data_IF_764105522254
#
_entry.id   IF_764105522254
#
_cell.length_a   1.000
_cell.length_b   1.000
_cell.length_c   1.000
_cell.angle_alpha   90.00
_cell.angle_beta   90.00
_cell.angle_gamma   90.00
#
_symmetry.space_group_name_H-M   'P 1'
#
loop_
_entity.id
_entity.type
_entity.pdbx_description
1 polymer ?
#
# COMPACT_ATOMS: atom_id res chain seq x y z
N UNK A 1 5.68 -17.75 -3.38
CA UNK A 1 4.95 -16.41 -4.03
C UNK A 1 3.58 -16.54 -3.63
N UNK A 2 3.27 -17.14 -2.44
CA UNK A 2 1.50 -16.80 -2.13
C UNK A 2 1.82 -15.79 -0.47
N UNK A 3 3.35 -15.51 -0.25
CA UNK A 3 2.95 -14.05 0.56
C UNK A 3 2.82 -12.84 0.01
N UNK A 4 3.82 -13.09 -1.15
CA UNK A 4 3.63 -11.25 -1.39
C UNK A 4 2.03 -11.01 -2.48
N UNK A 5 1.83 -12.15 -3.14
CA UNK A 5 0.14 -12.40 -3.35
C UNK A 5 -0.61 -11.40 -2.67
N UNK A 6 -0.71 -12.24 -1.16
CA UNK A 6 -1.32 -11.59 -0.05
C UNK A 6 -1.20 -10.58 0.38
N UNK A 7 0.25 -9.78 0.63
CA UNK A 7 0.64 -8.48 0.72
C UNK A 7 -0.43 -7.82 -0.80
N UNK A 8 -0.26 -7.66 -1.20
CA UNK A 8 -0.58 -6.95 -2.93
C UNK A 8 -1.68 -6.96 -2.47
N UNK A 9 -2.49 -8.58 -2.65
CA UNK A 9 -4.27 -8.56 -2.39
C UNK A 9 -4.42 -7.70 -1.17
N UNK A 10 -3.88 -7.26 -0.05
CA UNK A 10 -4.34 -6.25 0.92
C UNK A 10 -4.05 -5.03 0.85
N UNK A 11 -3.38 -4.39 -0.40
CA UNK A 11 -3.74 -3.11 -0.31
C UNK A 11 -4.33 -3.01 -1.61
N UNK A 12 -5.13 -3.72 -2.39
CA UNK A 12 -5.83 -3.40 -3.20
C UNK A 12 -7.53 -3.47 -2.72
N UNK A 13 -7.57 -4.37 -1.85
CA UNK A 13 -9.02 -4.50 -1.40
C UNK A 13 -9.11 -3.20 0.04
N UNK A 14 -7.97 -2.65 0.13
CA UNK A 14 -7.70 -1.71 1.06
C UNK A 14 -8.70 -0.32 0.03
N UNK A 15 -7.57 0.08 -1.07
CA UNK A 15 -7.81 0.67 -2.35
C UNK A 15 -9.81 0.37 -2.52
N UNK A 16 -9.77 -0.27 -3.22
CA UNK A 16 -11.27 -1.00 -3.62
C UNK A 16 -12.67 -0.48 -2.76
N UNK A 17 -12.00 -0.79 -0.98
CA UNK A 17 -12.67 -0.42 0.09
C UNK A 17 -12.92 1.34 -0.04
N UNK A 18 -11.99 2.33 0.03
CA UNK A 18 -11.61 3.31 -0.43
C UNK A 18 -12.75 4.03 -1.26
N UNK A 19 -12.78 3.44 -2.27
CA UNK A 19 -13.92 3.65 -3.10
C UNK A 19 -15.37 3.13 -2.91
N UNK A 20 -15.35 2.15 -2.51
CA UNK A 20 -17.10 1.55 -1.91
C UNK A 20 -17.08 2.78 -0.74
N UNK A 21 -16.73 2.81 0.05
CA UNK A 21 -16.69 3.70 1.21
C UNK A 21 -16.63 5.37 1.14
N UNK A 22 -15.94 5.82 -0.51
CA UNK A 22 -15.39 7.19 -0.60
C UNK A 22 -15.80 8.12 0.35
N UNK A 23 -17.25 8.64 0.53
CA UNK A 23 -17.57 9.98 1.54
C UNK A 23 -17.23 9.23 2.90
N UNK A 24 -17.51 8.32 3.12
CA UNK A 24 -16.97 8.28 4.69
C UNK A 24 -15.51 8.21 4.89
N UNK A 25 -14.52 7.37 3.99
CA UNK A 25 -13.27 7.89 3.98
C UNK A 25 -12.93 9.12 4.09
N UNK A 26 -13.38 10.20 2.78
CA UNK A 26 -12.84 11.78 3.24
C UNK A 26 -13.50 11.86 4.38
N UNK A 27 -14.43 12.16 4.99
CA UNK A 27 -14.54 12.50 5.84
C UNK A 27 -13.73 12.04 7.28
N UNK A 28 -13.77 10.98 7.52
CA UNK A 28 -12.81 10.49 8.36
C UNK A 28 -10.90 11.16 8.27
N UNK A 29 -10.23 11.31 6.50
CA UNK A 29 -9.42 12.03 6.61
C UNK A 29 -8.91 13.41 6.99
N UNK A 30 -10.63 14.32 7.13
CA UNK A 30 -11.16 15.66 7.46
C UNK A 30 -10.81 15.00 8.84
N UNK A 31 -11.24 14.76 9.86
CA UNK A 31 -11.06 14.04 10.78
C UNK A 31 -9.72 14.19 11.66
N UNK A 32 -8.90 13.46 10.61
CA UNK A 32 -7.23 12.80 11.67
C UNK A 32 -6.83 14.72 10.60
N UNK A 33 -7.09 15.59 10.22
CA UNK A 33 -6.24 16.70 9.78
C UNK A 33 -5.69 16.54 8.40
N UNK A 34 -6.19 15.38 7.45
CA UNK A 34 -5.76 15.26 6.37
C UNK A 34 -6.77 15.91 5.21
N UNK A 35 -6.19 16.58 4.59
CA UNK A 35 -7.34 16.87 3.12
C UNK A 35 -8.26 15.96 2.62
N UNK A 36 -9.48 16.18 2.34
CA UNK A 36 -10.03 15.21 1.37
C UNK A 36 -9.69 14.77 0.52
N UNK A 37 -9.46 16.35 -0.51
CA UNK A 37 -9.36 16.17 -1.59
C UNK A 37 -8.05 15.39 -2.05
N UNK A 38 -6.97 14.54 -1.34
CA UNK A 38 -5.84 13.67 -1.21
C UNK A 38 -6.90 12.38 -1.43
N UNK A 39 -7.83 12.17 -0.97
CA UNK A 39 -8.16 11.00 -1.48
C UNK A 39 -8.36 9.96 -2.77
N UNK A 40 -8.37 10.64 -3.72
CA UNK A 40 -8.25 10.15 -5.22
C UNK A 40 -6.79 9.75 -5.66
N UNK A 41 -5.77 10.57 -4.80
CA UNK A 41 -4.39 9.98 -5.11
C UNK A 41 -3.97 9.11 -3.92
N UNK A 42 -4.15 8.74 -2.64
CA UNK A 42 -4.61 7.50 -1.86
C UNK A 42 -4.89 6.05 -2.92
N UNK A 43 -6.46 6.66 -3.04
CA UNK A 43 -7.07 5.19 -3.90
C UNK A 43 -6.07 5.14 -5.39
N UNK A 44 -5.54 6.28 -5.94
CA UNK A 44 -4.14 5.97 -7.03
C UNK A 44 -3.41 5.15 -6.81
N UNK A 45 -2.82 5.44 -5.76
CA UNK A 45 -1.58 4.72 -4.88
C UNK A 45 -1.75 3.24 -4.71
N UNK A 46 -2.92 2.85 -3.62
CA UNK A 46 -3.02 1.60 -3.82
C UNK A 46 -3.31 1.01 -4.74
N UNK A 47 -4.52 0.55 -5.58
CA UNK A 47 -5.09 0.53 -6.34
C UNK A 47 -3.80 0.19 -7.36
N UNK A 48 -3.47 1.45 -8.16
CA UNK A 48 -2.54 1.68 -9.32
C UNK A 48 -1.26 1.06 -8.76
N UNK A 49 -0.59 0.92 -7.62
CA UNK A 49 0.85 0.93 -7.12
C UNK A 49 0.23 -0.94 -6.99
N UNK A 50 -0.78 -1.00 -6.66
CA UNK A 50 -0.91 -2.90 -6.20
C UNK A 50 -0.53 -3.82 -7.23
N UNK A 51 -1.63 -2.75 -8.49
CA UNK A 51 -1.66 -3.14 -9.76
C UNK A 51 -0.74 -3.29 -10.41
N UNK A 52 0.23 -2.05 -10.48
CA UNK A 52 1.57 -2.15 -10.65
C UNK A 52 2.66 -3.87 -10.20
N UNK A 53 2.67 -3.49 -8.82
CA UNK A 53 3.24 -4.43 -8.05
C UNK A 53 3.05 -6.30 -9.25
N UNK A 54 1.40 -6.36 -8.98
CA UNK A 54 1.08 -7.83 -9.60
C UNK A 54 1.23 -8.01 -11.31
N UNK A 55 1.35 -6.69 -12.08
CA UNK A 55 1.88 -6.80 -13.39
C UNK A 55 3.50 -6.84 -13.46
N UNK A 56 3.92 -6.52 -12.59
CA UNK A 56 5.64 -6.94 -12.37
C UNK A 56 6.71 -5.05 -13.36
N UNK A 57 5.56 -4.11 -12.89
CA UNK A 57 6.04 -3.01 -13.51
C UNK A 57 6.85 -1.83 -12.88
N UNK A 58 7.71 -1.58 -12.60
CA UNK A 58 8.47 -0.60 -11.89
C UNK A 58 8.33 -1.13 -10.12
N UNK A 59 8.65 -2.26 -9.67
CA UNK A 59 8.28 -3.01 -8.35
C UNK A 59 8.80 -2.45 -7.53
N UNK A 60 10.00 -1.91 -7.82
CA UNK A 60 10.63 -1.37 -6.71
C UNK A 60 10.35 0.21 -6.37
N UNK A 61 9.84 0.81 -7.14
CA UNK A 61 9.54 2.05 -6.66
C UNK A 61 7.69 2.14 -6.53
N UNK A 62 6.66 1.18 -6.42
CA UNK A 62 5.83 1.28 -6.46
C UNK A 62 5.94 0.34 -5.24
N UNK A 63 6.77 -0.58 -4.86
CA UNK A 63 6.77 -1.24 -3.43
C UNK A 63 7.07 -0.02 -2.41
N UNK A 64 8.22 0.96 -2.78
CA UNK A 64 8.86 1.77 -2.05
C UNK A 64 7.35 2.84 -1.67
N UNK A 65 7.13 3.50 -2.68
CA UNK A 65 6.12 4.76 -2.37
C UNK A 65 5.08 3.54 -1.17
N UNK A 66 4.31 2.24 -1.93
CA UNK A 66 3.22 1.75 -0.90
C UNK A 66 3.96 1.75 0.62
N UNK A 67 5.45 1.34 0.79
CA UNK A 67 6.02 1.18 2.18
C UNK A 67 5.78 2.72 3.22
N UNK A 68 6.40 3.42 2.24
CA UNK A 68 5.64 4.91 2.81
C UNK A 68 4.86 5.10 3.34
N UNK A 69 3.88 5.45 1.95
CA UNK A 69 2.16 5.13 2.33
C UNK A 69 1.97 4.68 3.45
N UNK A 70 2.25 3.52 3.81
CA UNK A 70 1.33 2.27 5.02
C UNK A 70 2.22 2.76 6.21
N UNK A 71 3.86 3.54 6.54
CA UNK A 71 4.16 3.74 7.80
C UNK A 71 3.13 4.70 7.98
N UNK A 72 3.10 5.95 6.90
CA UNK A 72 2.38 7.06 6.70
C UNK A 72 1.10 7.27 7.74
N UNK A 73 0.11 6.01 7.13
CA UNK A 73 -1.25 5.73 7.30
C UNK A 73 -1.15 5.35 8.92
N UNK A 74 0.13 4.43 8.98
CA UNK A 74 0.10 4.10 10.56
C UNK A 74 0.05 5.85 11.41
N UNK A 75 0.90 6.23 11.35
CA UNK A 75 1.13 7.50 12.27
C UNK A 75 0.15 7.94 12.37
N UNK A 76 -0.61 8.43 10.92
CA UNK A 76 -1.49 9.37 11.49
C UNK A 76 -3.10 8.71 11.68
N UNK A 77 -3.50 7.55 11.23
CA UNK A 77 -4.72 6.99 10.90
C UNK A 77 -4.54 6.10 13.05
N UNK A 78 -3.60 5.30 13.24
CA UNK A 78 -3.72 4.32 14.08
C UNK A 78 -2.17 4.69 15.45
N UNK A 79 -2.64 6.08 15.98
CA UNK A 79 -2.00 5.61 16.79
C UNK A 79 -2.37 5.66 18.69
N UNK A 80 -3.84 5.60 18.92
CA UNK A 80 -4.12 5.16 20.17
C UNK A 80 -3.78 3.88 20.45
N UNK A 81 -3.15 3.54 20.77
CA UNK A 81 -2.49 1.96 21.72
C UNK A 81 -2.99 1.27 22.57
N UNK A 82 -4.27 2.24 23.10
CA UNK A 82 -5.12 1.44 24.35
C UNK A 82 -5.90 0.69 23.67
N UNK A 83 -6.80 1.35 22.61
CA UNK A 83 -7.89 0.87 21.36
C UNK A 83 -6.96 -0.44 20.80
N UNK A 84 -7.24 -1.67 20.70
CA UNK A 84 -7.06 -3.09 20.45
C UNK A 84 -6.99 -3.06 19.27
N UNK A 85 -7.98 -2.51 18.65
CA UNK A 85 -8.23 -2.54 16.90
C UNK A 85 -7.31 -1.38 16.46
N UNK A 86 -6.67 -0.26 17.28
CA UNK A 86 -6.07 1.08 16.47
C UNK A 86 -4.65 0.18 16.65
N UNK A 87 -4.07 -0.58 17.35
CA UNK A 87 -2.91 -1.12 17.79
C UNK A 87 -2.55 -2.41 16.55
N UNK A 88 -3.80 -3.41 16.51
CA UNK A 88 -3.84 -3.80 15.14
C UNK A 88 -3.49 -3.70 13.96
N UNK A 89 -4.23 -2.69 13.77
CA UNK A 89 -4.58 -1.53 12.11
C UNK A 89 -2.49 -0.85 12.30
N UNK A 90 -2.13 -0.35 13.13
CA UNK A 90 -0.88 -0.14 13.27
C UNK A 90 0.66 -1.15 12.88
N UNK A 91 0.09 -2.14 13.83
CA UNK A 91 0.80 -3.30 13.15
C UNK A 91 0.83 -3.89 11.83
N UNK A 92 -0.49 -4.12 11.54
CA UNK A 92 -0.52 -4.13 9.70
C UNK A 92 -0.38 -3.49 9.05
N UNK A 93 0.11 -1.93 9.18
CA UNK A 93 0.83 -1.10 8.20
C UNK A 93 2.11 -1.04 8.43
N UNK A 94 2.99 -1.46 9.16
CA UNK A 94 4.13 -1.79 9.83
C UNK A 94 4.18 -2.93 8.92
N UNK A 95 3.87 -4.23 9.43
CA UNK A 95 4.36 -5.11 8.93
C UNK A 95 4.10 -5.32 7.41
N UNK A 96 3.10 -4.75 6.99
CA UNK A 96 2.71 -4.59 5.53
C UNK A 96 3.90 -3.79 4.97
N UNK A 97 4.82 -2.32 5.21
CA UNK A 97 5.95 -1.67 5.27
C UNK A 97 7.05 -2.09 5.12
N UNK A 98 7.43 -3.41 5.79
CA UNK A 98 8.23 -4.36 5.76
C UNK A 98 8.27 -5.27 4.58
N UNK A 99 7.09 -5.79 4.15
CA UNK A 99 6.93 -6.66 3.71
C UNK A 99 7.07 -6.57 2.01
N UNK A 100 6.57 -4.88 1.84
CA UNK A 100 6.51 -4.02 0.56
C UNK A 100 8.13 -3.50 0.99
N UNK A 101 9.04 -2.96 1.43
CA UNK A 101 10.62 -2.92 1.74
C UNK A 101 11.67 -4.19 0.88
N UNK A 102 11.37 -5.20 1.80
CA UNK A 102 11.81 -6.55 0.97
C UNK A 102 11.56 -6.57 -0.13
N UNK A 103 10.26 -6.11 -1.12
CA UNK A 103 10.16 -6.26 -2.22
C UNK A 103 10.55 -5.63 -2.95
N UNK A 104 10.94 -3.87 -2.52
CA UNK A 104 11.63 -2.89 -2.73
C UNK A 104 13.05 -3.24 -3.20
N UNK A 105 13.79 -4.07 -1.95
CA UNK A 105 14.95 -4.54 -2.12
C UNK A 105 15.31 -5.35 -3.13
N UNK A 106 14.81 -6.56 -3.02
CA UNK A 106 14.94 -7.91 -4.17
C UNK A 106 14.42 -7.66 -5.49
N UNK A 107 13.55 -6.41 -5.44
CA UNK A 107 13.34 -6.39 -7.19
C UNK A 107 11.97 -7.51 -7.48
N UNK A 108 11.31 -7.46 -8.82
CA UNK A 108 10.35 -8.16 -9.27
C UNK A 108 10.82 -9.62 -9.75
N UNK A 109 10.24 -10.74 -9.25
CA UNK A 109 10.87 -11.96 -9.51
C UNK A 109 10.57 -12.38 -10.74
N UNK A 110 10.96 -13.95 -11.00
CA UNK A 110 11.77 -14.92 -12.68
C UNK A 110 10.61 -14.18 -13.40
N UNK A 111 9.32 -14.10 -13.60
CA UNK A 111 8.18 -14.07 -14.50
C UNK A 111 7.86 -12.68 -14.17
N UNK A 112 8.82 -11.54 -14.37
CA UNK A 112 8.20 -9.94 -14.30
C UNK A 112 8.48 -9.53 -15.19
N UNK A 113 7.71 -7.91 -15.93
CA UNK A 113 8.06 -7.57 -16.78
C UNK A 113 9.42 -6.54 -16.27
N UNK A 114 9.70 -6.73 -15.60
CA UNK A 114 11.01 -5.36 -15.33
C UNK A 114 12.05 -6.41 -15.26
N UNK A 115 12.08 -8.32 -14.96
CA UNK A 115 13.09 -9.12 -15.47
C UNK A 115 13.55 -8.65 -16.80
N UNK A 116 12.00 -9.31 -17.64
CA UNK A 116 12.41 -9.17 -19.22
C UNK A 116 13.30 -7.79 -19.93
N UNK A 117 12.92 -6.75 -19.44
CA UNK A 117 13.73 -5.40 -19.91
C UNK A 117 15.55 -5.69 -19.88
N UNK A 118 15.91 -5.87 -18.49
CA UNK A 118 16.87 -6.33 -18.28
C UNK A 118 17.92 -7.23 -18.44
N UNK A 119 17.07 -7.90 -19.23
CA UNK A 119 17.91 -9.24 -20.34
C UNK A 119 17.82 -8.70 -22.15
N UNK A 120 17.38 -7.95 -21.93
CA UNK A 120 17.42 -7.27 -23.00
C UNK A 120 18.36 -6.15 -23.69
N UNK A 121 18.99 -5.55 -22.47
CA UNK A 121 20.13 -4.91 -22.40
C UNK A 121 21.18 -5.22 -22.23
#
# INVERSE_FOLDING_TARGET
>A
MDYAVNLVGRILLAGFGKIAAYAATQGYMAAMGVPGALLPLVILLEVGGGLALIAGVQTRIAASLLAVFSIVAAVIFHRHFADQMQSIMFMKNLAMAGGLLLLAAHGAGAPSWDHRKSKAS
#
